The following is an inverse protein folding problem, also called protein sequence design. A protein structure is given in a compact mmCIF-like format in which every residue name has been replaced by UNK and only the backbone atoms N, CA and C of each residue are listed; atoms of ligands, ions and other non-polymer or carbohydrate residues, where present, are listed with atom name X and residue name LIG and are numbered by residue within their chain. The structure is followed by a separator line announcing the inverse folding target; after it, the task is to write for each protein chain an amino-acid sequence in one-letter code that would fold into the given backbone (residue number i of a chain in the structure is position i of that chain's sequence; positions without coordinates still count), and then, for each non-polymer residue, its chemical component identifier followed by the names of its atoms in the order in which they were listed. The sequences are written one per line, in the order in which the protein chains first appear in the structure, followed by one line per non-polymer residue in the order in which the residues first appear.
data_IF_872262242328
#
_entry.id   IF_872262242328
#
_cell.length_a   1.000
_cell.length_b   1.000
_cell.length_c   1.000
_cell.angle_alpha   90.00
_cell.angle_beta   90.00
_cell.angle_gamma   90.00
#
_symmetry.space_group_name_H-M   'P 1'
#
loop_
_entity.id
_entity.type
_entity.pdbx_description
1 polymer ?
#
# COMPACT_ATOMS: atom_id res chain seq x y z
N UNK A 1 -13.23 15.68 -0.91
CA UNK A 1 -13.19 15.51 -2.23
C UNK A 1 -12.71 14.55 -2.66
N UNK A 2 -13.14 13.82 -3.70
CA UNK A 2 -12.47 12.89 -4.47
C UNK A 2 -11.20 13.50 -5.49
N UNK A 3 -10.88 14.93 -6.18
CA UNK A 3 -10.00 14.97 -6.26
C UNK A 3 -8.51 15.36 -5.21
N UNK A 4 -9.22 14.86 -4.22
CA UNK A 4 -7.64 15.26 -3.38
C UNK A 4 -6.80 13.91 -3.01
N UNK A 5 -7.40 12.89 -3.22
CA UNK A 5 -7.35 11.49 -3.18
C UNK A 5 -6.57 10.95 -4.60
N UNK A 6 -5.41 11.33 -4.50
CA UNK A 6 -4.44 11.21 -6.38
C UNK A 6 -4.57 9.50 -6.65
N UNK A 7 -3.84 9.54 -7.39
CA UNK A 7 -3.86 7.93 -8.58
C UNK A 7 -3.56 6.71 -7.98
N UNK A 8 -2.82 6.53 -6.21
CA UNK A 8 -3.24 5.44 -5.59
C UNK A 8 -4.27 5.96 -4.58
N UNK A 9 -5.32 5.15 -4.81
CA UNK A 9 -6.03 5.07 -3.45
C UNK A 9 -4.93 3.73 -2.22
N UNK A 10 -4.60 4.54 -1.41
CA UNK A 10 -4.33 3.47 -0.29
C UNK A 10 -4.86 1.69 0.10
N UNK A 11 -4.55 1.03 -0.51
CA UNK A 11 -5.01 -0.14 0.14
C UNK A 11 -4.82 -0.25 1.64
N UNK A 12 -5.67 -0.52 2.40
CA UNK A 12 -5.06 -1.02 3.86
C UNK A 12 -4.57 -2.26 3.98
N UNK A 13 -3.64 -2.17 5.28
CA UNK A 13 -2.89 -3.65 5.56
C UNK A 13 -3.52 -4.11 6.18
N UNK A 14 -4.27 -5.81 6.35
CA UNK A 14 -5.01 -6.56 6.08
C UNK A 14 -4.12 -8.15 6.49
N UNK A 15 -4.41 -8.28 8.05
CA UNK A 15 -3.84 -9.20 8.94
C UNK A 15 -4.91 -10.05 8.94
N UNK A 16 -4.85 -12.03 8.02
CA UNK A 16 -5.82 -12.87 8.65
C UNK A 16 -5.67 -13.29 9.80
N UNK A 17 -6.79 -13.37 9.95
CA UNK A 17 -6.67 -14.23 11.45
C UNK A 17 -6.71 -15.68 11.51
N UNK A 18 -6.32 -16.41 12.32
CA UNK A 18 -6.40 -18.25 12.08
C UNK A 18 -7.22 -18.63 11.93
N UNK A 19 -8.26 -18.03 12.27
CA UNK A 19 -9.26 -18.97 12.13
C UNK A 19 -10.70 -18.58 10.92
N UNK A 20 -10.08 -17.73 10.23
CA UNK A 20 -10.94 -17.64 8.99
C UNK A 20 -11.50 -18.58 8.18
N UNK A 21 -11.37 -19.87 8.43
CA UNK A 21 -12.08 -20.78 7.39
C UNK A 21 -13.59 -20.95 8.58
N UNK A 22 -13.50 -21.09 9.83
CA UNK A 22 -14.37 -21.06 10.68
C UNK A 22 -15.27 -19.94 11.05
N UNK A 23 -14.74 -18.95 10.94
CA UNK A 23 -15.41 -17.64 10.79
C UNK A 23 -16.56 -17.72 9.36
N UNK A 24 -15.78 -17.96 8.56
CA UNK A 24 -16.61 -18.07 7.13
C UNK A 24 -17.89 -19.12 7.07
N UNK A 25 -17.65 -20.60 7.77
CA UNK A 25 -18.50 -21.20 8.18
C UNK A 25 -19.34 -20.99 9.45
N UNK A 26 -19.29 -19.82 10.37
CA UNK A 26 -20.19 -19.14 10.72
C UNK A 26 -21.67 -18.60 10.06
N UNK A 27 -20.97 -17.61 9.07
CA UNK A 27 -21.11 -16.83 8.39
C UNK A 27 -22.13 -17.69 7.10
N UNK A 28 -21.17 -18.75 6.79
CA UNK A 28 -22.46 -19.42 5.81
C UNK A 28 -23.65 -20.41 6.84
N UNK A 29 -23.49 -20.74 7.57
CA UNK A 29 -24.41 -20.91 8.74
C UNK A 29 -25.63 -19.82 8.93
N UNK A 30 -25.16 -18.79 9.30
CA UNK A 30 -26.05 -17.39 9.39
C UNK A 30 -26.94 -17.22 8.02
N UNK A 31 -26.23 -17.48 7.32
CA UNK A 31 -26.93 -17.21 6.01
C UNK A 31 -27.59 -18.22 5.28
N UNK A 32 -27.69 -19.63 5.96
CA UNK A 32 -28.24 -20.82 5.58
C UNK A 32 -27.82 -21.34 3.47
N UNK A 33 -26.04 -20.63 3.83
CA UNK A 33 -25.72 -21.44 2.46
C UNK A 33 -24.73 -22.40 2.84
N UNK A 34 -24.48 -23.20 2.04
CA UNK A 34 -23.24 -24.93 2.39
C UNK A 34 -22.20 -24.33 2.07
N UNK A 35 -21.35 -24.66 3.43
CA UNK A 35 -19.90 -24.29 3.71
C UNK A 35 -19.20 -25.35 2.38
N UNK A 36 -19.58 -26.16 1.37
CA UNK A 36 -18.60 -26.80 0.60
C UNK A 36 -17.63 -25.92 -0.02
N UNK A 37 -16.68 -26.63 -0.20
CA UNK A 37 -15.64 -25.15 -0.45
C UNK A 37 -15.65 -25.36 -2.43
N UNK A 38 -16.74 -26.44 -2.83
CA UNK A 38 -17.10 -26.32 -4.26
C UNK A 38 -18.48 -25.14 -4.62
N UNK A 39 -19.06 -24.94 -3.44
CA UNK A 39 -20.14 -24.41 -3.58
C UNK A 39 -20.06 -22.96 -4.48
N UNK A 40 -21.07 -22.56 -5.40
CA UNK A 40 -21.06 -21.37 -5.97
C UNK A 40 -21.64 -20.24 -5.97
N UNK A 41 -21.32 -19.40 -5.75
CA UNK A 41 -22.41 -18.07 -5.30
C UNK A 41 -22.92 -17.30 -6.54
N UNK A 42 -23.58 -17.91 -7.34
CA UNK A 42 -24.18 -17.94 -8.22
C UNK A 42 -25.49 -16.58 -8.34
N UNK A 43 -26.36 -16.74 -7.17
CA UNK A 43 -27.24 -15.45 -7.03
C UNK A 43 -26.45 -14.59 -6.70
N UNK A 44 -26.66 -13.02 -7.50
CA UNK A 44 -26.29 -11.87 -7.10
C UNK A 44 -26.37 -11.42 -5.74
N UNK A 45 -27.68 -11.65 -5.49
CA UNK A 45 -28.36 -11.26 -3.72
C UNK A 45 -27.38 -11.51 -2.84
N UNK A 46 -27.74 -13.53 -3.11
CA UNK A 46 -26.45 -14.07 -2.29
C UNK A 46 -25.23 -14.24 -2.13
N UNK A 47 -24.71 -13.80 -2.97
CA UNK A 47 -23.20 -13.08 -3.14
C UNK A 47 -22.97 -12.07 -2.39
N UNK A 48 -23.74 -10.65 -2.89
CA UNK A 48 -23.55 -9.34 -2.04
C UNK A 48 -23.83 -9.74 -0.50
N UNK A 49 -25.30 -10.51 -0.23
CA UNK A 49 -25.78 -10.27 1.27
C UNK A 49 -23.99 -11.23 2.28
N UNK A 50 -23.40 -12.17 1.26
CA UNK A 50 -22.19 -12.72 1.57
C UNK A 50 -21.03 -11.90 1.94
N UNK A 51 -20.64 -11.37 1.25
CA UNK A 51 -19.43 -10.74 1.05
C UNK A 51 -19.65 -9.67 1.81
N UNK A 52 -20.97 -8.93 2.23
CA UNK A 52 -21.21 -7.58 3.11
C UNK A 52 -20.92 -8.36 4.91
N UNK A 53 -21.56 -9.57 5.04
CA UNK A 53 -21.35 -10.26 5.80
C UNK A 53 -19.65 -10.32 6.34
N UNK A 54 -18.92 -10.99 5.68
CA UNK A 54 -17.60 -11.08 5.62
C UNK A 54 -16.51 -9.90 5.67
N UNK A 55 -17.36 -8.85 5.31
CA UNK A 55 -16.74 -7.49 5.23
C UNK A 55 -16.97 -6.84 6.38
N UNK A 56 -17.92 -7.07 7.34
CA UNK A 56 -18.45 -7.29 8.56
C UNK A 56 -17.35 -7.33 9.99
N UNK A 57 -17.31 -9.15 9.72
CA UNK A 57 -16.39 -9.33 10.32
C UNK A 57 -14.71 -9.39 10.20
N UNK A 58 -13.87 -9.25 9.09
CA UNK A 58 -13.11 -9.14 8.50
C UNK A 58 -12.16 -7.74 8.64
N UNK A 59 -13.32 -6.55 8.55
CA UNK A 59 -13.06 -5.38 8.25
C UNK A 59 -11.97 -5.05 7.07
N UNK A 60 -12.60 -6.02 6.29
CA UNK A 60 -11.92 -5.80 4.66
C UNK A 60 -12.36 -6.32 3.77
N UNK A 61 -12.48 -5.13 2.54
CA UNK A 61 -13.76 -5.74 1.43
C UNK A 61 -12.91 -6.07 0.48
N UNK A 62 -13.75 -6.75 -0.50
CA UNK A 62 -13.67 -7.41 -1.84
C UNK A 62 -13.09 -5.97 -2.78
N UNK A 63 -11.80 -5.93 -3.74
CA UNK A 63 -11.70 -4.93 -4.58
C UNK A 63 -12.84 -5.50 -5.76
N UNK A 64 -13.46 -4.35 -6.30
CA UNK A 64 -14.19 -4.66 -7.48
C UNK A 64 -13.83 -5.32 -8.68
N UNK A 65 -12.48 -5.29 -9.02
CA UNK A 65 -11.96 -6.04 -9.72
C UNK A 65 -11.77 -7.48 -9.45
N UNK A 66 -11.69 -7.78 -8.24
CA UNK A 66 -11.59 -9.18 -7.91
C UNK A 66 -12.93 -10.26 -7.48
N UNK A 67 -13.92 -9.27 -7.69
CA UNK A 67 -15.20 -9.61 -6.90
C UNK A 67 -15.73 -10.85 -8.07
N UNK A 68 -15.05 -10.58 -9.16
CA UNK A 68 -15.64 -12.17 -10.53
C UNK A 68 -14.93 -12.78 -10.43
N UNK A 69 -14.03 -13.15 -9.71
CA UNK A 69 -12.40 -13.87 -9.32
C UNK A 69 -13.21 -14.62 -8.29
N UNK A 70 -14.09 -14.56 -7.37
CA UNK A 70 -14.57 -15.22 -5.81
C UNK A 70 -16.23 -16.03 -6.31
N UNK A 71 -16.11 -17.04 -7.02
CA UNK A 71 -16.96 -17.41 -7.24
C UNK A 71 -17.51 -18.53 -6.45
N UNK A 72 -16.40 -19.25 -5.67
CA UNK A 72 -16.90 -20.65 -4.62
C UNK A 72 -16.46 -19.77 -3.11
N UNK A 73 -17.14 -20.77 -2.56
CA UNK A 73 -16.99 -20.43 -1.05
C UNK A 73 -15.25 -20.78 -0.47
N UNK A 74 -14.90 -21.49 -1.22
CA UNK A 74 -13.09 -21.78 -1.45
C UNK A 74 -12.20 -20.72 -1.65
N UNK A 75 -12.92 -19.95 -2.56
CA UNK A 75 -12.07 -18.65 -3.25
C UNK A 75 -12.17 -17.66 -2.28
N UNK A 76 -13.42 -17.20 -1.55
CA UNK A 76 -13.44 -16.37 -0.48
C UNK A 76 -12.60 -17.01 0.50
N UNK A 77 -12.87 -18.11 1.52
CA UNK A 77 -11.53 -18.85 2.08
C UNK A 77 -10.29 -17.82 1.69
N UNK A 78 -9.73 -18.75 0.78
CA UNK A 78 -8.38 -18.44 0.31
C UNK A 78 -8.19 -16.54 0.60
N UNK A 79 -8.89 -15.70 -0.52
CA UNK A 79 -8.87 -14.42 -0.56
C UNK A 79 -8.59 -14.33 0.70
N UNK A 80 -9.22 -14.28 1.88
CA UNK A 80 -9.46 -13.81 3.23
C UNK A 80 -8.02 -14.32 4.24
N UNK A 81 -7.41 -15.47 3.71
CA UNK A 81 -6.61 -15.95 3.94
C UNK A 81 -5.44 -15.15 3.94
N UNK A 82 -5.21 -14.98 2.63
CA UNK A 82 -4.12 -14.04 2.50
C UNK A 82 -3.78 -12.97 3.03
N UNK A 83 -2.81 -12.42 3.30
CA UNK A 83 -2.20 -10.64 4.13
C UNK A 83 -1.75 -10.26 2.56
N UNK A 84 -2.15 -8.83 3.20
CA UNK A 84 -2.11 -7.91 2.83
C UNK A 84 -1.10 -6.87 3.25
N UNK A 85 0.30 -7.17 2.91
CA UNK A 85 1.40 -5.58 3.36
C UNK A 85 1.30 -4.33 2.56
N UNK A 86 0.80 -3.42 3.18
CA UNK A 86 1.26 -2.21 2.27
C UNK A 86 2.72 -1.21 2.33
N UNK A 87 3.60 -1.93 3.33
CA UNK A 87 4.93 -1.58 3.44
C UNK A 87 5.30 -1.27 2.04
N UNK A 88 5.91 -0.19 1.87
CA UNK A 88 6.70 0.13 0.49
C UNK A 88 8.14 -0.75 0.62
N UNK A 89 8.70 -1.19 -0.44
CA UNK A 89 9.96 -2.08 -0.41
C UNK A 89 11.02 -1.17 0.26
N UNK A 90 11.08 0.06 -0.08
CA UNK A 90 12.48 0.72 0.72
C UNK A 90 12.16 0.74 2.24
N UNK A 91 10.67 1.32 2.66
CA UNK A 91 10.40 1.26 3.90
C UNK A 91 10.32 0.02 4.55
N UNK A 92 10.28 -1.35 3.92
CA UNK A 92 10.50 -2.85 4.79
C UNK A 92 12.26 -2.89 4.54
N UNK A 93 13.22 -2.35 4.07
CA UNK A 93 14.74 -2.44 4.27
C UNK A 93 15.24 -1.91 5.28
N UNK A 94 14.58 -0.48 6.01
CA UNK A 94 14.92 0.10 7.10
C UNK A 94 14.47 -0.77 8.03
N UNK A 95 13.68 -1.65 8.37
CA UNK A 95 13.70 -2.70 9.53
C UNK A 95 13.98 -4.13 8.88
N UNK A 96 15.23 -4.36 7.70
CA UNK A 96 16.15 -5.80 7.77
C UNK A 96 17.36 -5.31 8.06
N UNK A 97 17.73 -6.83 8.77
CA UNK A 97 19.02 -6.85 8.99
C UNK A 97 19.65 -6.99 7.92
N UNK A 98 20.32 -5.68 7.88
CA UNK A 98 21.39 -5.31 6.45
C UNK A 98 22.93 -6.26 6.32
N UNK A 99 23.02 -6.69 5.23
CA UNK A 99 24.73 -7.17 5.35
C UNK A 99 25.81 -6.01 5.71
N UNK A 100 27.23 -6.49 6.60
CA UNK A 100 27.74 -5.40 6.96
C UNK A 100 28.47 -4.44 5.88
N UNK A 101 28.27 -4.65 5.24
CA UNK A 101 29.17 -3.82 3.65
C UNK A 101 27.94 -3.29 2.96
N UNK A 102 26.45 -3.04 3.67
CA UNK A 102 25.80 -2.70 3.19
C UNK A 102 24.74 -1.53 3.98
N UNK A 103 25.40 -0.26 3.34
CA UNK A 103 24.56 0.65 4.20
C UNK A 103 24.01 1.67 3.29
N UNK A 104 22.48 1.86 3.69
CA UNK A 104 21.42 2.41 2.37
C UNK A 104 21.25 3.94 3.36
N UNK A 105 21.13 5.14 2.55
CA UNK A 105 20.89 6.55 2.78
C UNK A 105 19.54 6.83 2.87
N UNK A 106 18.66 6.64 3.84
CA UNK A 106 17.14 6.46 4.49
C UNK A 106 16.04 7.83 4.06
N UNK A 107 16.89 9.10 4.57
CA UNK A 107 16.64 10.05 3.90
C UNK A 107 17.00 10.92 3.01
N UNK A 108 16.66 12.14 2.08
CA UNK A 108 16.64 12.91 1.05
C UNK A 108 17.74 13.12 1.41
N UNK A 109 19.25 13.35 0.69
CA UNK A 109 19.87 14.20 0.79
C UNK A 109 20.10 14.92 -0.39
N UNK A 110 19.94 16.43 -0.70
CA UNK A 110 19.65 17.38 -1.42
C UNK A 110 20.95 18.01 -1.12
N UNK A 111 21.83 18.23 -2.62
CA UNK A 111 22.37 19.16 -2.46
C UNK A 111 22.20 21.04 -2.81
N UNK A 112 22.91 21.41 -1.56
CA UNK A 112 22.42 23.06 -1.26
C UNK A 112 23.58 23.95 -1.11
N UNK A 113 24.14 24.66 -2.28
CA UNK A 113 25.52 25.30 -2.15
C UNK A 113 25.59 26.28 -0.86
N UNK A 114 24.70 26.39 -0.53
CA UNK A 114 24.85 27.86 0.61
C UNK A 114 24.95 26.64 2.22
N UNK A 115 24.70 25.62 2.23
CA UNK A 115 25.15 24.40 3.58
C UNK A 115 25.56 23.48 3.20
N UNK A 116 26.33 22.98 1.92
CA UNK A 116 26.93 22.28 1.82
C UNK A 116 28.29 22.59 1.92
N UNK A 117 28.91 22.66 2.57
CA UNK A 117 31.03 22.57 2.32
C UNK A 117 31.44 21.88 1.74
N UNK A 118 31.21 20.14 1.26
CA UNK A 118 31.55 19.39 0.56
C UNK A 118 32.15 19.81 -0.77
N UNK A 119 33.54 19.44 -1.20
CA UNK A 119 34.15 19.76 -2.56
C UNK A 119 34.06 21.38 -2.66
N UNK A 120 34.54 21.96 -1.83
CA UNK A 120 34.17 24.04 -1.66
C UNK A 120 32.74 24.02 -2.10
N UNK A 121 31.74 23.48 -2.00
CA UNK A 121 30.73 23.87 -2.53
C UNK A 121 29.97 23.85 -3.98
N UNK A 122 30.95 22.41 -4.52
CA UNK A 122 31.06 22.47 -6.45
C UNK A 122 30.05 21.39 -6.49
N UNK A 123 29.13 21.57 -7.07
CA UNK A 123 28.19 20.39 -7.50
C UNK A 123 28.51 19.80 -8.84
N UNK A 124 28.45 19.02 -8.92
CA UNK A 124 28.77 17.80 -10.25
C UNK A 124 27.43 17.95 -11.46
N UNK A 125 26.50 18.86 -10.82
CA UNK A 125 25.09 19.14 -11.65
C UNK A 125 25.13 21.12 -11.68
N UNK A 126 25.73 21.69 -12.06
CA UNK A 126 25.77 23.13 -12.47
C UNK A 126 24.75 23.41 -12.94
N UNK A 127 24.05 24.33 -12.67
CA UNK A 127 22.46 25.18 -13.03
C UNK A 127 21.46 24.09 -12.95
N UNK A 128 21.56 22.61 -12.30
CA UNK A 128 20.02 21.91 -12.26
C UNK A 128 19.99 22.43 -10.70
N UNK A 129 18.18 22.58 -10.60
CA UNK A 129 17.93 23.29 -9.44
C UNK A 129 17.28 22.40 -8.45
N UNK A 130 17.62 21.75 -7.26
CA UNK A 130 16.92 20.92 -6.53
C UNK A 130 15.13 21.12 -5.86
N UNK A 131 14.46 20.89 -7.08
CA UNK A 131 13.06 21.16 -6.65
C UNK A 131 12.36 19.90 -5.55
N UNK A 132 11.78 20.52 -4.75
CA UNK A 132 10.63 19.58 -3.44
C UNK A 132 9.02 19.63 -3.79
N UNK A 133 8.84 19.16 -5.25
CA UNK A 133 7.56 19.48 -6.00
C UNK A 133 6.74 18.43 -4.74
N UNK A 134 6.61 18.02 -3.91
CA UNK A 134 6.13 17.02 -2.60
C UNK A 134 5.52 18.09 -1.84
N UNK A 135 4.01 18.33 -1.90
CA UNK A 135 3.64 19.31 -0.77
C UNK A 135 3.58 18.58 0.74
N UNK A 136 3.72 17.58 1.14
CA UNK A 136 4.50 17.11 2.26
C UNK A 136 5.53 17.31 2.71
N UNK A 137 6.70 16.89 1.77
CA UNK A 137 7.95 17.31 1.81
C UNK A 137 8.60 18.53 1.41
N UNK A 138 7.79 19.42 0.83
CA UNK A 138 8.75 20.81 0.99
C UNK A 138 8.81 22.00 2.21
N UNK A 139 7.84 21.44 3.48
CA UNK A 139 8.31 22.19 4.92
C UNK A 139 9.70 20.89 5.12
N UNK A 140 9.59 19.71 4.98
CA UNK A 140 11.01 19.12 5.20
C UNK A 140 12.64 19.27 4.76
N UNK A 141 12.22 19.59 3.33
CA UNK A 141 13.51 19.54 2.59
C UNK A 141 13.34 20.59 2.04
N UNK A 142 14.98 21.55 2.06
CA UNK A 142 14.50 22.19 1.37
C UNK A 142 15.13 22.46 0.01
N UNK A 143 14.16 23.19 -1.08
CA UNK A 143 14.96 23.27 -2.48
C UNK A 143 15.51 24.14 -2.20
N UNK A 144 16.42 23.71 -3.84
CA UNK A 144 17.45 24.89 -4.10
C UNK A 144 17.14 25.19 -5.52
N UNK A 145 16.91 26.85 -6.10
CA UNK A 145 17.03 27.00 -7.17
C UNK A 145 17.88 27.38 -8.46
N UNK A 146 18.90 26.36 -8.56
CA UNK A 146 20.40 27.40 -9.74
C UNK A 146 19.90 28.29 -10.34
N UNK A 147 20.84 29.20 -10.08
CA UNK A 147 21.17 30.24 -11.45
C UNK A 147 21.49 29.54 -13.04
N UNK A 148 20.35 29.81 -13.31
CA UNK A 148 20.43 29.30 -15.22
C UNK A 148 21.19 30.29 -15.99
N UNK A 149 21.20 32.00 -15.46
CA UNK A 149 21.84 33.00 -16.37
C UNK A 149 23.20 32.45 -16.40
N UNK A 150 24.52 32.63 -17.54
CA UNK A 150 25.77 33.29 -16.94
C UNK A 150 25.98 34.65 -16.46
N UNK A 151 27.00 35.21 -15.74
CA UNK A 151 26.98 36.73 -15.57
C UNK A 151 26.26 37.25 -17.01
#
# INVERSE_FOLDING_TARGET
SLARNGFQQKKKPYYPPRDVPDKVRSICNNLKISFASDYKLENLEEKFKFLDACFRDFQHSVPNSQVHELQSIGDVVKFYETSVNTTVPYDALKNAKLPENLHIQHDYLRFNPDTDSMFNGQTAFPKSSTLVTGLKYRGKYEGYNAKRSWP
#
